data_IF_334136456203
#
_entry.id   IF_334136456203
#
_cell.length_a   1.000
_cell.length_b   1.000
_cell.length_c   1.000
_cell.angle_alpha   90.00
_cell.angle_beta   90.00
_cell.angle_gamma   90.00
#
_symmetry.space_group_name_H-M   'P 1'
#
loop_
_entity.id
_entity.type
_entity.pdbx_description
1 polymer ?
#
# COMPACT_ATOMS: atom_id res chain seq x y z
N UNK A 1 -23.34 -10.07 -12.55
CA UNK A 1 -23.93 -11.80 -11.42
C UNK A 1 -22.49 -11.53 -9.88
N UNK A 2 -21.34 -11.41 -10.34
CA UNK A 2 -20.37 -11.53 -9.78
C UNK A 2 -19.94 -10.11 -8.40
N UNK A 3 -20.63 -8.82 -8.80
CA UNK A 3 -20.84 -7.89 -7.67
C UNK A 3 -21.97 -8.10 -6.54
N UNK A 4 -23.04 -8.86 -6.95
CA UNK A 4 -23.58 -9.70 -5.49
C UNK A 4 -23.45 -10.35 -4.80
N UNK A 5 -21.97 -11.00 -5.66
CA UNK A 5 -21.57 -12.15 -4.33
C UNK A 5 -20.63 -11.63 -3.50
N UNK A 6 -20.19 -10.03 -3.32
CA UNK A 6 -19.74 -9.71 -2.65
C UNK A 6 -20.02 -9.18 -1.06
N UNK A 7 -21.59 -8.74 -1.55
CA UNK A 7 -22.38 -8.21 -0.74
C UNK A 7 -23.14 -10.02 -0.05
N UNK A 8 -22.72 -10.22 -0.37
CA UNK A 8 -23.03 -11.86 0.66
C UNK A 8 -22.86 -12.23 2.01
N UNK A 9 -23.62 -12.50 2.69
CA UNK A 9 -23.62 -12.15 4.27
C UNK A 9 -22.09 -13.13 4.40
N UNK A 10 -21.68 -14.38 3.91
CA UNK A 10 -20.75 -14.82 4.27
C UNK A 10 -19.36 -14.30 4.19
N UNK A 11 -19.39 -13.10 3.39
CA UNK A 11 -17.78 -12.20 2.91
C UNK A 11 -18.01 -10.97 3.47
N UNK A 12 -19.18 -10.48 4.05
CA UNK A 12 -19.14 -9.32 5.09
C UNK A 12 -18.57 -9.86 6.25
N UNK A 13 -18.84 -10.74 6.48
CA UNK A 13 -18.45 -11.43 7.98
C UNK A 13 -16.75 -12.04 7.94
N UNK A 14 -16.39 -12.65 6.22
CA UNK A 14 -14.87 -12.94 6.92
C UNK A 14 -14.37 -10.91 6.25
N UNK A 15 -14.50 -10.06 6.00
CA UNK A 15 -13.79 -9.49 5.91
C UNK A 15 -13.99 -8.75 7.23
N UNK A 16 -15.26 -8.65 7.99
CA UNK A 16 -15.10 -8.08 9.68
C UNK A 16 -14.19 -8.95 10.62
N UNK A 17 -13.85 -10.58 10.09
CA UNK A 17 -13.45 -10.93 11.19
C UNK A 17 -11.62 -10.81 10.58
N UNK A 18 -11.49 -10.43 9.12
CA UNK A 18 -10.22 -10.36 8.82
C UNK A 18 -9.39 -8.63 9.26
N UNK A 19 -10.59 -7.98 9.55
CA UNK A 19 -10.00 -6.65 9.80
C UNK A 19 -9.81 -6.88 11.72
N UNK A 20 -10.83 -7.19 12.45
CA UNK A 20 -10.87 -7.91 14.15
C UNK A 20 -9.40 -8.34 14.43
N UNK A 21 -9.27 -9.13 13.99
CA UNK A 21 -8.50 -10.47 13.94
C UNK A 21 -7.05 -9.67 13.63
N UNK A 22 -6.67 -8.89 12.22
CA UNK A 22 -5.66 -8.18 12.30
C UNK A 22 -5.33 -6.74 13.03
N UNK A 23 -6.08 -6.17 14.00
CA UNK A 23 -6.17 -5.21 15.11
C UNK A 23 -5.95 -5.66 16.05
N UNK A 24 -6.83 -7.00 16.54
CA UNK A 24 -5.94 -7.52 17.63
C UNK A 24 -4.49 -8.30 17.34
N UNK A 25 -3.69 -8.72 16.54
CA UNK A 25 -3.10 -8.99 16.56
C UNK A 25 -1.86 -8.09 16.12
N UNK A 26 -2.18 -6.78 15.06
CA UNK A 26 -1.14 -5.90 15.44
C UNK A 26 -1.08 -4.79 16.94
N UNK A 27 -1.87 -5.02 17.93
CA UNK A 27 -1.95 -4.46 18.93
C UNK A 27 -1.36 -5.23 20.02
N UNK A 28 -1.44 -6.81 19.60
CA UNK A 28 -0.54 -7.46 20.79
C UNK A 28 0.72 -7.60 19.92
N UNK A 29 0.88 -7.28 19.21
CA UNK A 29 2.39 -6.90 18.28
C UNK A 29 3.11 -5.35 18.34
N UNK A 30 2.31 -4.48 18.72
CA UNK A 30 2.68 -3.14 19.72
C UNK A 30 3.19 -3.36 21.17
N UNK A 31 2.24 -4.12 21.89
CA UNK A 31 2.83 -4.31 23.28
C UNK A 31 3.65 -5.67 23.25
N UNK A 32 3.89 -6.43 22.62
CA UNK A 32 5.42 -7.10 22.81
C UNK A 32 6.51 -6.15 22.25
N UNK A 33 6.48 -5.54 21.04
CA UNK A 33 7.61 -4.33 20.89
C UNK A 33 7.81 -3.36 22.60
N UNK A 34 7.10 -2.92 22.73
CA UNK A 34 6.62 -2.13 24.18
C UNK A 34 7.12 -2.40 25.00
N UNK A 35 6.82 -3.47 25.62
CA UNK A 35 7.83 -4.23 26.67
C UNK A 35 9.07 -4.95 26.52
N UNK A 36 9.30 -5.04 25.06
CA UNK A 36 10.61 -5.59 24.78
C UNK A 36 11.68 -4.31 25.02
N UNK A 37 11.33 -3.20 24.58
CA UNK A 37 12.27 -2.02 23.87
C UNK A 37 12.40 -1.37 25.52
N UNK A 38 11.16 -1.35 26.09
CA UNK A 38 11.11 -0.90 28.05
C UNK A 38 12.12 -1.58 28.66
N UNK A 39 12.01 -2.54 28.43
CA UNK A 39 13.14 -3.61 29.38
C UNK A 39 13.98 -3.89 29.00
N UNK A 40 14.74 -3.55 27.77
CA UNK A 40 15.86 -3.60 26.98
C UNK A 40 16.65 -2.32 27.87
N UNK A 41 15.64 -1.19 27.59
CA UNK A 41 16.84 0.04 28.18
C UNK A 41 17.04 -0.10 29.15
N UNK A 42 16.80 -0.79 30.13
CA UNK A 42 17.07 -0.88 31.52
C UNK A 42 18.56 -1.85 31.59
N UNK A 43 19.06 -2.52 30.05
CA UNK A 43 20.50 -3.19 30.42
C UNK A 43 20.50 -2.86 29.09
N UNK A 44 22.12 -2.55 29.12
CA UNK A 44 22.97 -1.95 28.09
C UNK A 44 22.82 -2.74 26.81
N UNK A 45 22.11 -2.89 25.80
CA UNK A 45 22.05 -4.05 24.92
C UNK A 45 22.47 -3.13 23.68
N UNK A 46 23.35 -3.96 23.29
CA UNK A 46 24.48 -3.17 22.32
C UNK A 46 23.50 -3.19 20.75
N UNK A 47 23.97 -2.12 20.35
CA UNK A 47 23.48 -1.74 18.86
C UNK A 47 22.64 -2.52 17.96
N UNK A 48 23.18 -4.08 17.48
CA UNK A 48 22.65 -5.21 17.37
C UNK A 48 21.63 -5.39 17.26
N UNK A 49 21.15 -5.75 18.73
CA UNK A 49 20.06 -6.93 18.70
C UNK A 49 18.58 -6.01 18.21
N UNK A 50 18.29 -4.93 18.65
CA UNK A 50 17.33 -3.93 18.40
C UNK A 50 16.71 -4.30 16.86
N UNK A 51 17.82 -4.14 15.49
CA UNK A 51 17.43 -4.18 14.33
C UNK A 51 16.47 -5.29 14.06
N UNK A 52 17.02 -6.73 14.42
CA UNK A 52 16.16 -8.16 14.49
C UNK A 52 14.97 -7.86 15.29
N UNK A 53 14.95 -7.82 15.82
CA UNK A 53 13.61 -7.39 16.80
C UNK A 53 12.36 -6.21 15.79
N UNK A 54 13.22 -5.70 15.44
CA UNK A 54 12.10 -5.02 14.89
C UNK A 54 11.82 -5.19 13.69
N UNK A 55 12.40 -6.56 13.40
CA UNK A 55 11.53 -7.04 11.71
C UNK A 55 11.23 -8.23 12.34
N UNK A 56 11.11 -8.78 13.43
CA UNK A 56 11.00 -10.04 13.66
C UNK A 56 9.37 -10.09 13.87
N UNK A 57 9.01 -9.19 14.94
CA UNK A 57 7.61 -8.56 15.49
C UNK A 57 6.72 -8.75 14.64
N UNK A 58 7.09 -7.65 13.03
CA UNK A 58 5.77 -7.27 12.20
C UNK A 58 5.71 -8.40 11.26
N UNK A 59 6.84 -9.68 11.17
CA UNK A 59 7.01 -10.64 10.21
C UNK A 59 6.16 -11.61 10.66
N UNK A 60 6.37 -11.70 12.68
CA UNK A 60 5.76 -12.62 13.25
C UNK A 60 4.04 -11.94 13.67
N UNK A 61 3.81 -10.94 13.78
CA UNK A 61 2.31 -10.45 13.21
C UNK A 61 1.78 -10.75 12.66
N UNK A 62 2.70 -10.26 10.81
CA UNK A 62 1.64 -10.89 9.52
C UNK A 62 1.70 -12.32 9.83
N UNK A 63 2.66 -13.36 10.11
CA UNK A 63 2.58 -14.55 10.16
C UNK A 63 1.13 -15.12 10.56
N UNK A 64 0.92 -14.82 12.32
CA UNK A 64 0.05 -15.12 12.98
C UNK A 64 -1.47 -14.26 12.40
N UNK A 65 -1.49 -13.27 12.33
CA UNK A 65 -2.27 -12.41 11.16
C UNK A 65 -3.30 -13.82 10.11
N UNK A 66 -2.32 -14.22 9.70
CA UNK A 66 -2.54 -14.86 8.50
C UNK A 66 -2.88 -16.62 9.03
N UNK A 67 -2.35 -17.23 9.93
CA UNK A 67 -3.13 -18.05 10.92
C UNK A 67 -3.96 -18.34 11.43
N UNK A 68 -4.38 -16.89 11.81
CA UNK A 68 -5.76 -16.94 12.35
C UNK A 68 -6.91 -16.21 11.86
N UNK A 69 -7.03 -16.41 10.19
CA UNK A 69 -7.99 -15.71 9.57
C UNK A 69 -8.07 -14.45 9.46
N UNK A 70 -6.71 -13.86 9.88
CA UNK A 70 -6.71 -12.02 10.14
C UNK A 70 -6.04 -11.58 8.94
N UNK A 71 -5.81 -9.96 8.95
CA UNK A 71 -5.03 -9.50 7.42
C UNK A 71 -3.77 -9.37 8.18
N UNK A 72 -2.95 -9.85 7.67
CA UNK A 72 -1.60 -9.65 8.43
C UNK A 72 -0.91 -8.73 8.11
N UNK A 73 -1.42 -8.45 6.96
CA UNK A 73 -1.24 -6.82 6.20
C UNK A 73 -1.28 -5.42 7.34
N UNK A 74 -3.07 -5.94 7.65
CA UNK A 74 -3.63 -4.72 8.75
C UNK A 74 -2.66 -5.07 10.25
N UNK A 75 -2.45 -6.16 10.73
CA UNK A 75 -1.93 -6.04 11.78
C UNK A 75 -0.26 -6.06 12.32
N UNK A 76 0.79 -6.13 11.27
CA UNK A 76 1.58 -5.20 11.00
C UNK A 76 1.85 -4.04 10.71
N UNK A 77 1.32 -3.81 10.09
CA UNK A 77 0.77 -1.79 9.65
C UNK A 77 0.59 -1.38 11.40
N UNK A 78 -0.65 -1.96 12.03
CA UNK A 78 -1.22 -1.10 13.42
C UNK A 78 0.27 -1.22 14.03
N UNK A 79 0.79 -2.42 14.00
CA UNK A 79 2.12 -2.67 15.02
C UNK A 79 3.19 -1.27 15.03
N UNK A 80 3.51 -1.44 13.78
CA UNK A 80 4.53 -0.11 13.51
C UNK A 80 3.83 1.22 13.86
N UNK A 81 2.56 1.33 13.35
CA UNK A 81 2.00 2.80 13.42
C UNK A 81 1.83 3.40 14.85
N UNK A 82 1.20 2.17 16.20
CA UNK A 82 1.40 2.44 16.96
C UNK A 82 2.50 2.43 17.53
N UNK A 83 3.75 1.58 17.75
CA UNK A 83 5.24 1.84 17.79
C UNK A 83 5.88 3.55 17.23
N UNK A 84 5.78 3.71 16.59
CA UNK A 84 6.01 5.04 15.88
C UNK A 84 5.56 6.26 16.70
N UNK A 85 3.95 6.35 17.04
CA UNK A 85 3.37 6.83 17.84
C UNK A 85 4.30 7.09 19.24
N UNK A 86 4.14 5.91 20.22
CA UNK A 86 5.02 6.18 21.17
C UNK A 86 6.30 6.78 21.37
N UNK A 87 6.95 5.76 20.61
CA UNK A 87 8.79 6.08 20.68
C UNK A 87 9.41 6.92 19.77
N UNK A 88 8.76 7.24 18.83
CA UNK A 88 9.26 8.33 18.02
C UNK A 88 10.41 8.18 17.30
N UNK A 89 11.08 6.91 17.24
CA UNK A 89 12.41 6.59 16.62
C UNK A 89 12.73 6.26 15.48
N UNK A 90 12.89 7.86 15.06
CA UNK A 90 13.39 8.16 13.55
C UNK A 90 14.16 7.66 12.83
N UNK A 91 15.33 6.86 13.62
CA UNK A 91 15.98 5.94 12.95
C UNK A 91 16.24 5.04 12.22
N UNK A 92 14.72 4.14 12.66
CA UNK A 92 13.95 3.06 12.42
C UNK A 92 12.92 3.13 11.30
N UNK A 93 12.31 4.31 11.65
CA UNK A 93 11.51 4.74 10.48
C UNK A 93 12.65 5.05 9.39
N UNK A 94 13.43 5.94 9.48
CA UNK A 94 14.51 6.55 7.91
C UNK A 94 15.54 4.66 7.73
N UNK A 95 15.41 3.85 8.20
CA UNK A 95 16.06 2.28 7.85
C UNK A 95 14.88 1.69 7.63
N UNK A 96 14.16 1.34 7.52
CA UNK A 96 12.84 0.75 6.70
C UNK A 96 12.04 1.35 5.81
N UNK A 97 12.09 2.80 5.53
CA UNK A 97 11.84 3.57 4.26
C UNK A 97 13.58 2.93 3.58
N UNK A 98 14.78 3.23 3.79
CA UNK A 98 15.57 2.81 2.26
C UNK A 98 15.53 1.27 2.49
N UNK A 99 15.49 0.64 3.45
CA UNK A 99 14.98 -0.94 3.04
C UNK A 99 14.22 -1.50 2.20
N UNK A 100 13.15 -0.47 2.09
CA UNK A 100 11.94 -0.32 1.24
C UNK A 100 12.32 -0.07 -0.25
N UNK A 101 12.84 1.43 0.04
CA UNK A 101 13.20 1.89 -1.57
C UNK A 101 14.69 1.31 -2.13
N UNK A 102 15.69 0.67 -1.10
CA UNK A 102 16.79 0.28 -1.98
C UNK A 102 16.41 -1.27 -1.95
N UNK A 103 15.84 -1.97 -1.53
CA UNK A 103 15.10 -3.45 -1.05
C UNK A 103 14.51 -4.22 -2.06
N UNK A 104 13.39 -3.53 -1.22
CA UNK A 104 11.88 -3.48 -1.42
C UNK A 104 10.61 -3.52 -2.89
N UNK A 105 10.83 -2.19 -3.21
CA UNK A 105 10.62 -2.25 -5.11
C UNK A 105 11.70 -2.81 -5.71
N UNK A 106 12.81 -2.52 -5.52
CA UNK A 106 13.66 -3.82 -6.53
C UNK A 106 13.50 -5.02 -6.73
N UNK A 107 13.23 -5.43 -5.98
CA UNK A 107 12.49 -6.77 -6.04
C UNK A 107 11.33 -7.17 -6.48
N UNK A 108 10.80 -6.52 -5.38
CA UNK A 108 9.20 -6.73 -6.16
C UNK A 108 8.91 -6.06 -7.89
N UNK A 109 9.41 -5.16 -8.58
CA UNK A 109 9.27 -5.08 -10.08
C UNK A 109 10.31 -5.91 -10.52
N UNK A 110 11.57 -6.47 -10.01
CA UNK A 110 11.99 -7.07 -11.15
C UNK A 110 11.51 -8.58 -10.74
N UNK A 111 10.62 -9.10 -9.57
CA UNK A 111 9.81 -10.53 -10.05
C UNK A 111 8.65 -10.10 -11.05
N UNK A 112 7.96 -9.16 -10.72
CA UNK A 112 6.92 -8.57 -11.75
C UNK A 112 7.49 -8.75 -12.98
N UNK A 113 8.20 -7.76 -13.54
CA UNK A 113 8.69 -7.93 -14.99
C UNK A 113 9.31 -8.87 -15.25
N UNK A 114 9.88 -10.56 -14.85
CA UNK A 114 10.04 -11.36 -14.57
C UNK A 114 9.11 -12.48 -14.99
N UNK A 115 7.85 -12.58 -14.51
CA UNK A 115 6.54 -13.32 -14.47
C UNK A 115 5.86 -12.58 -15.58
N UNK A 116 6.29 -11.69 -16.36
CA UNK A 116 5.44 -11.21 -17.14
C UNK A 116 5.69 -12.00 -18.84
N UNK A 117 4.45 -12.40 -19.65
CA UNK A 117 4.83 -12.67 -20.78
C UNK A 117 4.57 -11.54 -21.58
N UNK A 118 5.63 -11.44 -22.59
CA UNK A 118 6.02 -9.99 -23.74
C UNK A 118 4.12 -10.17 -24.55
N UNK A 119 4.33 -11.81 -24.80
CA UNK A 119 2.58 -12.10 -25.74
C UNK A 119 1.96 -11.41 -25.49
N UNK A 120 1.36 -11.47 -23.74
CA UNK A 120 0.11 -11.59 -23.07
C UNK A 120 0.15 -9.46 -22.81
N UNK A 121 1.52 -8.95 -22.86
CA UNK A 121 1.45 -7.09 -23.13
C UNK A 121 0.54 -6.78 -24.18
N UNK A 122 1.22 -7.80 -25.50
CA UNK A 122 1.41 -7.16 -26.84
C UNK A 122 -0.05 -7.37 -26.84
N UNK A 123 -0.88 -8.51 -26.70
CA UNK A 123 -2.41 -8.77 -26.75
C UNK A 123 -3.33 -8.10 -26.19
N UNK A 124 -3.05 -7.66 -25.03
CA UNK A 124 -3.19 -6.55 -24.38
C UNK A 124 -3.27 -5.16 -24.25
N UNK A 125 -2.62 -4.78 -24.85
CA UNK A 125 -2.08 -3.61 -24.94
C UNK A 125 -2.92 -2.11 -25.39
N UNK A 126 -3.75 -2.36 -25.93
CA UNK A 126 -4.69 -1.15 -26.25
C UNK A 126 -5.56 -1.60 -25.45
N UNK A 127 -6.65 -2.16 -24.53
CA UNK A 127 -7.10 -2.23 -23.50
C UNK A 127 -6.47 -1.78 -22.22
N UNK A 128 -5.73 -2.07 -21.53
CA UNK A 128 -4.33 -1.96 -20.62
C UNK A 128 -4.04 -1.00 -20.66
N UNK A 129 -3.55 -0.04 -21.82
CA UNK A 129 -3.07 1.40 -21.93
C UNK A 129 -4.49 2.46 -21.61
N UNK A 130 -5.60 1.99 -22.39
CA UNK A 130 -6.74 2.98 -22.30
C UNK A 130 -7.11 2.50 -21.27
N UNK A 131 -7.26 1.27 -19.99
CA UNK A 131 -7.28 1.08 -18.74
C UNK A 131 -6.90 2.32 -17.75
N UNK A 132 -5.52 2.39 -18.37
CA UNK A 132 -4.51 3.21 -17.36
C UNK A 132 -4.41 4.14 -17.51
N UNK A 133 -4.78 4.91 -18.19
CA UNK A 133 -5.66 6.55 -18.79
C UNK A 133 -6.39 6.43 -18.28
N UNK A 134 -7.61 6.18 -17.88
CA UNK A 134 -8.80 5.86 -17.63
C UNK A 134 -8.54 6.23 -15.82
N UNK A 135 -7.58 4.57 -15.42
CA UNK A 135 -7.39 5.08 -14.01
C UNK A 135 -6.62 6.52 -13.70
N UNK A 136 -5.49 6.71 -13.98
CA UNK A 136 -4.56 7.57 -13.72
C UNK A 136 -5.59 8.96 -14.28
N UNK A 137 -6.02 9.37 -15.06
CA UNK A 137 -7.03 11.06 -15.45
C UNK A 137 -8.35 10.67 -15.03
N UNK A 138 -9.37 9.73 -15.25
CA UNK A 138 -10.22 10.24 -14.60
C UNK A 138 -11.13 9.08 -13.35
N UNK A 139 -10.67 8.32 -13.23
CA UNK A 139 -11.24 7.56 -11.78
C UNK A 139 -10.51 8.17 -10.66
N UNK A 140 -9.43 8.34 -10.83
CA UNK A 140 -8.59 8.78 -9.46
C UNK A 140 -8.89 10.53 -9.24
N UNK A 141 -8.75 11.22 -10.09
CA UNK A 141 -9.72 12.50 -9.65
C UNK A 141 -10.73 12.53 -9.16
N UNK A 142 -11.65 11.75 -9.34
CA UNK A 142 -12.94 11.07 -9.40
C UNK A 142 -12.79 11.05 -7.79
N UNK A 143 -12.09 10.04 -7.39
CA UNK A 143 -12.54 9.12 -6.34
C UNK A 143 -12.01 9.98 -5.23
N UNK A 144 -11.08 10.88 -5.32
CA UNK A 144 -10.57 12.58 -4.64
C UNK A 144 -11.28 13.56 -4.76
N UNK A 145 -11.96 13.55 -5.58
CA UNK A 145 -13.46 14.94 -5.73
C UNK A 145 -14.19 14.57 -4.82
N UNK A 146 -14.88 13.25 -5.40
CA UNK A 146 -16.32 12.79 -4.24
C UNK A 146 -15.80 12.61 -2.71
N UNK A 147 -14.13 12.07 -2.18
CA UNK A 147 -14.00 11.39 -1.20
C UNK A 147 -13.81 12.84 0.09
N UNK A 148 -12.88 14.12 -0.62
CA UNK A 148 -12.65 14.97 -0.02
C UNK A 148 -13.41 16.26 -0.80
N UNK A 149 -14.00 16.41 -1.82
CA UNK A 149 -15.06 17.32 -2.27
C UNK A 149 -15.76 18.52 -1.09
N UNK A 150 -16.67 17.07 -0.31
CA UNK A 150 -17.21 17.60 1.07
C UNK A 150 -16.72 18.48 2.08
N UNK A 151 -15.32 18.47 2.12
CA UNK A 151 -14.39 18.69 2.89
C UNK A 151 -13.74 20.09 2.56
N UNK A 152 -14.33 20.60 0.85
CA UNK A 152 -13.51 21.75 0.90
C UNK A 152 -14.82 22.85 1.22
N UNK A 153 -15.70 22.76 1.56
CA UNK A 153 -17.07 23.70 1.83
C UNK A 153 -17.52 23.78 3.11
N UNK A 154 -16.31 23.34 4.02
CA UNK A 154 -16.39 23.61 5.37
C UNK A 154 -15.62 24.50 5.76
N UNK A 155 -16.04 25.68 6.68
CA UNK A 155 -15.73 27.10 6.98
C UNK A 155 -14.62 27.54 7.36
N UNK A 156 -14.03 25.99 7.93
CA UNK A 156 -11.97 26.33 8.08
C UNK A 156 -11.39 25.92 7.30
N UNK A 157 -11.30 25.28 6.15
CA UNK A 157 -11.11 24.05 5.53
C UNK A 157 -9.71 25.01 4.88
N UNK A 158 -8.82 24.17 4.67
CA UNK A 158 -7.53 24.96 3.94
C UNK A 158 -7.51 24.38 2.63
N UNK A 159 -8.38 23.55 2.09
CA UNK A 159 -8.27 22.73 0.74
C UNK A 159 -8.84 23.56 -0.16
N UNK A 160 -8.46 23.21 -1.06
CA UNK A 160 -8.48 24.61 -2.73
C UNK A 160 -8.60 23.21 -3.43
N UNK A 161 -9.55 23.59 -4.84
CA UNK A 161 -9.42 22.97 -5.59
C UNK A 161 -8.07 22.23 -6.66
N UNK A 162 -7.15 23.26 -6.80
CA UNK A 162 -5.83 23.24 -6.81
C UNK A 162 -5.25 21.77 -6.15
N UNK A 163 -5.36 22.11 -4.65
CA UNK A 163 -5.01 20.74 -3.33
C UNK A 163 -5.86 19.41 -4.44
N UNK A 164 -6.74 20.02 -4.33
CA UNK A 164 -7.33 18.09 -4.28
C UNK A 164 -7.25 17.94 -6.34
N UNK A 165 -6.80 18.20 -7.05
CA UNK A 165 -6.21 18.23 -8.12
C UNK A 165 -4.61 17.84 -7.92
N UNK A 166 -3.55 18.77 -7.28
CA UNK A 166 -2.78 18.15 -6.91
C UNK A 166 -2.76 16.81 -6.19
N UNK A 167 -3.49 16.27 -4.80
CA UNK A 167 -3.36 14.75 -4.12
C UNK A 167 -4.02 14.27 -5.10
N UNK A 168 -4.79 14.09 -6.37
CA UNK A 168 -5.38 12.85 -7.32
C UNK A 168 -4.25 12.86 -8.19
N UNK A 169 -3.15 13.28 -8.53
CA UNK A 169 -1.79 12.99 -9.06
C UNK A 169 -0.64 12.56 -8.12
N UNK A 170 -0.05 12.45 -6.89
CA UNK A 170 0.73 12.07 -6.03
C UNK A 170 0.72 11.14 -5.85
N UNK A 171 1.47 9.93 -6.07
CA UNK A 171 1.62 8.58 -5.80
C UNK A 171 2.96 8.14 -5.44
N UNK A 172 2.64 7.69 -4.31
CA UNK A 172 4.20 6.76 -3.45
C UNK A 172 4.22 5.95 -3.77
N UNK A 173 3.74 4.66 -4.36
CA UNK A 173 4.26 3.44 -4.48
C UNK A 173 3.02 2.95 -5.44
N UNK A 174 3.68 1.92 -6.78
CA UNK A 174 3.08 1.14 -7.20
C UNK A 174 3.69 -0.64 -6.93
N UNK A 175 3.69 -0.53 -5.68
CA UNK A 175 4.75 -2.10 -5.02
C UNK A 175 2.68 -2.66 -4.22
N UNK A 176 2.16 -2.23 -4.19
CA UNK A 176 0.57 -2.97 -3.39
C UNK A 176 0.05 -3.64 -4.64
N UNK A 177 -0.16 -2.69 -5.10
CA UNK A 177 -1.07 -4.01 -6.87
C UNK A 177 -0.01 -4.59 -7.31
N UNK A 178 1.49 -4.64 -7.57
CA UNK A 178 2.15 -5.09 -8.15
C UNK A 178 2.12 -6.36 -7.48
N UNK A 179 2.22 -6.77 -6.20
CA UNK A 179 2.21 -8.19 -5.43
C UNK A 179 1.19 -8.47 -5.59
N UNK A 180 0.06 -7.80 -5.15
CA UNK A 180 -1.27 -8.80 -5.16
C UNK A 180 -1.89 -8.92 -6.87
N UNK A 181 -1.24 -8.35 -7.82
CA UNK A 181 -1.04 -8.97 -8.79
C UNK A 181 -0.64 -10.70 -9.47
N UNK A 182 0.81 -10.31 -8.82
CA UNK A 182 1.20 -11.82 -8.54
C UNK A 182 1.12 -12.83 -8.19
N UNK A 183 -0.02 -12.20 -7.02
CA UNK A 183 -0.84 -13.39 -5.80
C UNK A 183 -2.12 -13.53 -6.79
N UNK A 184 -2.58 -13.07 -7.47
CA UNK A 184 -3.85 -13.20 -8.33
C UNK A 184 -3.50 -14.13 -9.70
N UNK A 185 -2.47 -13.77 -10.32
CA UNK A 185 -1.97 -14.16 -11.62
C UNK A 185 -2.52 -15.73 -11.79
N UNK A 186 -2.27 -17.03 -10.75
CA UNK A 186 -2.41 -17.60 -10.74
C UNK A 186 -3.46 -18.50 -10.00
N UNK A 187 -4.47 -17.77 -9.76
CA UNK A 187 -5.75 -18.29 -9.04
C UNK A 187 -7.18 -18.27 -10.22
N UNK A 188 -7.17 -17.20 -11.12
CA UNK A 188 -8.40 -17.24 -11.67
C UNK A 188 -8.56 -17.53 -13.34
N UNK A 189 -9.66 -17.96 -13.25
CA UNK A 189 -10.16 -17.96 -14.90
C UNK A 189 -9.81 -16.63 -15.51
N UNK A 190 -8.98 -16.57 -16.98
CA UNK A 190 -8.83 -15.39 -17.60
C UNK A 190 -7.81 -14.82 -17.18
N UNK A 191 -6.59 -15.02 -15.87
CA UNK A 191 -6.19 -14.45 -14.83
C UNK A 191 -4.85 -13.87 -15.98
N UNK A 192 -4.46 -14.07 -17.32
CA UNK A 192 -3.66 -13.73 -18.30
C UNK A 192 -3.49 -12.26 -19.11
N UNK A 193 -5.48 -12.24 -18.74
CA UNK A 193 -5.96 -10.60 -19.06
C UNK A 193 -5.94 -9.68 -17.84
N UNK A 194 -5.92 -10.07 -17.05
CA UNK A 194 -6.26 -9.37 -15.63
C UNK A 194 -4.47 -9.00 -15.36
N UNK A 195 -3.63 -9.92 -15.45
CA UNK A 195 -2.17 -10.21 -15.59
C UNK A 195 -2.02 -8.62 -16.53
N UNK A 196 -2.39 -9.19 -18.01
CA UNK A 196 -1.80 -7.94 -19.01
C UNK A 196 -2.67 -6.94 -19.34
N UNK A 197 -3.86 -6.44 -18.27
CA UNK A 197 -4.50 -5.05 -18.14
C UNK A 197 -3.83 -4.24 -17.04
N UNK A 198 -3.48 -5.47 -15.57
CA UNK A 198 -3.19 -4.49 -14.56
C UNK A 198 -1.47 -4.23 -14.43
N UNK A 199 -1.23 -5.04 -15.40
CA UNK A 199 0.37 -4.59 -15.73
C UNK A 199 0.52 -3.34 -16.87
N UNK A 200 -0.23 -3.50 -17.30
CA UNK A 200 -0.33 -1.83 -18.12
C UNK A 200 -0.54 -0.77 -17.08
N UNK A 201 -1.36 -0.80 -16.45
CA UNK A 201 -1.52 0.39 -15.41
C UNK A 201 -0.67 0.64 -14.50
N UNK A 202 0.23 -0.64 -13.89
CA UNK A 202 1.30 -0.26 -12.99
C UNK A 202 2.45 -0.14 -13.83
N UNK A 203 2.83 0.09 -15.16
CA UNK A 203 4.08 0.63 -15.52
C UNK A 203 3.23 2.08 -16.09
N UNK A 204 2.53 2.16 -16.84
CA UNK A 204 1.72 3.30 -17.17
C UNK A 204 2.12 4.48 -15.92
N UNK A 205 1.29 4.19 -15.25
CA UNK A 205 1.24 4.96 -13.51
C UNK A 205 2.80 4.99 -13.19
N UNK A 206 3.85 4.27 -13.43
CA UNK A 206 4.96 4.39 -13.23
C UNK A 206 6.18 5.27 -13.97
N UNK A 207 4.97 5.36 -14.74
CA UNK A 207 5.95 5.61 -16.17
C UNK A 207 5.56 7.17 -16.16
N UNK A 208 4.16 7.61 -15.97
CA UNK A 208 3.34 9.10 -16.06
C UNK A 208 3.35 9.88 -14.98
N UNK A 209 3.38 9.05 -14.16
CA UNK A 209 2.84 10.07 -12.51
C UNK A 209 4.15 10.76 -12.11
N UNK A 210 5.37 10.13 -11.80
CA UNK A 210 6.38 10.40 -11.30
C UNK A 210 7.01 11.74 -12.25
N UNK A 211 7.24 11.84 -13.01
CA UNK A 211 7.72 13.34 -13.76
C UNK A 211 5.94 14.22 -14.04
N UNK A 212 5.04 14.00 -13.75
CA UNK A 212 3.51 14.59 -13.70
C UNK A 212 3.44 15.49 -12.33
N UNK A 213 3.91 14.83 -11.35
CA UNK A 213 3.33 15.18 -9.99
C UNK A 213 4.85 16.74 -9.78
N UNK A 214 5.74 16.88 -10.29
CA UNK A 214 6.53 17.91 -9.70
C UNK A 214 6.11 18.63 -11.22
N UNK A 215 5.43 18.84 -12.36
CA UNK A 215 5.33 19.43 -12.86
C UNK A 215 3.63 19.99 -12.37
N UNK A 216 2.78 19.73 -12.32
CA UNK A 216 1.58 20.17 -11.23
C UNK A 216 1.88 20.65 -10.47
N UNK A 217 2.71 19.99 -9.39
CA UNK A 217 2.55 21.01 -8.03
C UNK A 217 3.18 22.11 -8.76
N UNK A 218 4.03 22.62 -9.66
CA UNK A 218 4.68 23.72 -10.33
C UNK A 218 3.54 24.86 -10.89
N UNK A 219 2.58 24.35 -11.73
CA UNK A 219 1.32 24.82 -12.03
C UNK A 219 0.40 25.21 -11.15
N UNK A 220 0.39 24.55 -10.53
CA UNK A 220 -1.03 24.75 -9.23
C UNK A 220 -0.38 25.70 -8.54
N UNK A 221 1.01 26.14 -7.87
CA UNK A 221 1.69 26.72 -6.88
C UNK A 221 1.03 26.25 -5.21
N UNK A 222 0.76 24.71 -5.35
CA UNK A 222 0.78 24.16 -4.35
C UNK A 222 1.99 23.20 -3.31
N UNK A 223 3.61 23.55 -3.61
CA UNK A 223 4.10 23.04 -3.36
C UNK A 223 5.43 24.89 -3.92
N UNK A 224 6.11 25.18 -3.00
CA UNK A 224 7.34 25.67 -3.32
C UNK A 224 8.97 24.86 -3.21
#
# INVERSE_FOLDING_TARGET
>A
QYFFSLAQQGTVFSFFREIVIGLICGFLGFLALHYWTKHSKQKEIQEGTDTALYFSVPLGVFALGGIFGGSGFLGTFLTGLFFEAETHTKKIVDFFENFVQAFGKPIIFLLLGSIVPLEVLFKTSLIGISAAFIFIFIIRPLVVFITLGPWIFQKNSKLNFADLLFLSFIRETGVIPAALIVMIGTTLPYADYLFGIGMWVILLTLLIEPPLTPYIAKKLAVAV
#
